data_IF_551630302243
#
_entry.id   IF_551630302243
#
_cell.length_a   1.000
_cell.length_b   1.000
_cell.length_c   1.000
_cell.angle_alpha   90.00
_cell.angle_beta   90.00
_cell.angle_gamma   90.00
#
_symmetry.space_group_name_H-M   'P 1'
#
loop_
_entity.id
_entity.type
_entity.pdbx_description
1 polymer ?
#
# COMPACT_ATOMS: atom_id res chain seq x y z
N UNK A 1 -10.22 -8.60 -12.39
CA UNK A 1 -9.90 -8.92 -10.92
C UNK A 1 -11.46 -9.72 -11.36
N UNK A 2 -11.11 -11.07 -10.33
CA UNK A 2 -12.75 -11.76 -10.67
C UNK A 2 -13.81 -11.04 -10.02
N UNK A 3 -15.19 -10.45 -10.40
CA UNK A 3 -15.87 -9.98 -9.74
C UNK A 3 -16.60 -10.39 -8.40
N UNK A 4 -16.44 -10.01 -6.83
CA UNK A 4 -16.72 -10.44 -6.03
C UNK A 4 -18.64 -10.50 -6.51
N UNK A 5 -18.78 -11.99 -5.65
CA UNK A 5 -20.46 -12.51 -5.54
C UNK A 5 -20.82 -11.48 -4.82
N UNK A 6 -20.54 -9.92 -4.39
CA UNK A 6 -21.10 -9.59 -3.18
C UNK A 6 -20.85 -7.93 -4.01
N UNK A 7 -22.43 -7.80 -4.47
CA UNK A 7 -22.57 -6.69 -5.50
C UNK A 7 -22.08 -5.31 -4.40
N UNK A 8 -22.33 -5.03 -3.27
CA UNK A 8 -21.55 -3.53 -2.38
C UNK A 8 -20.19 -3.73 -2.94
N UNK A 9 -18.81 -4.88 -3.05
CA UNK A 9 -17.58 -4.79 -3.37
C UNK A 9 -17.67 -4.33 -4.87
N UNK A 10 -18.33 -5.02 -5.81
CA UNK A 10 -18.30 -4.34 -6.78
C UNK A 10 -18.47 -2.87 -6.81
N UNK A 11 -19.43 -2.14 -6.49
CA UNK A 11 -20.08 -0.78 -6.53
C UNK A 11 -18.53 -0.08 -6.02
N UNK A 12 -18.20 -0.33 -4.67
CA UNK A 12 -16.46 0.13 -4.21
C UNK A 12 -15.68 0.00 -5.18
N UNK A 13 -15.48 -1.07 -5.02
CA UNK A 13 -14.23 -1.11 -5.90
C UNK A 13 -14.63 -0.34 -7.50
N UNK A 14 -15.59 0.04 -8.15
CA UNK A 14 -15.58 0.76 -9.16
C UNK A 14 -15.50 2.50 -8.79
N UNK A 15 -15.83 2.51 -7.30
CA UNK A 15 -15.79 3.60 -7.15
C UNK A 15 -14.62 4.43 -6.70
N UNK A 16 -13.64 3.24 -5.99
CA UNK A 16 -12.07 3.38 -5.53
C UNK A 16 -11.75 3.80 -6.75
N UNK A 17 -11.60 2.88 -8.01
CA UNK A 17 -10.93 2.98 -8.99
C UNK A 17 -11.32 4.23 -10.02
N UNK A 18 -12.46 5.01 -9.73
CA UNK A 18 -12.91 5.91 -10.82
C UNK A 18 -12.10 7.44 -9.36
N UNK A 19 -11.99 7.56 -8.56
CA UNK A 19 -11.36 8.12 -7.79
C UNK A 19 -9.90 8.89 -7.64
N UNK A 20 -9.17 8.12 -8.91
CA UNK A 20 -8.38 8.26 -9.74
C UNK A 20 -6.97 8.21 -8.42
N UNK A 21 -5.50 9.14 -8.59
CA UNK A 21 -4.47 9.10 -8.60
C UNK A 21 -3.35 9.33 -9.19
N UNK A 22 -2.19 9.14 -8.57
CA UNK A 22 -0.60 9.44 -9.28
C UNK A 22 -0.26 8.03 -9.52
N UNK A 23 -0.57 7.39 -9.16
CA UNK A 23 0.01 5.56 -9.31
C UNK A 23 1.41 5.51 -9.07
N UNK A 24 1.97 6.33 -8.21
CA UNK A 24 3.58 6.44 -8.00
C UNK A 24 3.67 5.23 -7.72
N UNK A 25 2.92 4.70 -6.70
CA UNK A 25 3.63 2.73 -6.31
C UNK A 25 3.86 2.47 -7.01
N UNK A 26 2.75 1.84 -7.76
CA UNK A 26 2.59 0.81 -9.16
C UNK A 26 3.51 1.53 -10.01
N UNK A 27 3.84 2.86 -10.38
CA UNK A 27 4.78 2.96 -10.96
C UNK A 27 5.96 2.87 -10.74
N UNK A 28 6.89 2.48 -9.40
CA UNK A 28 7.60 2.76 -8.57
C UNK A 28 8.14 1.06 -8.70
N UNK A 29 7.25 0.02 -9.03
CA UNK A 29 7.10 -1.36 -9.18
C UNK A 29 7.78 -1.54 -10.39
N UNK A 30 7.52 -0.94 -11.29
CA UNK A 30 7.28 -1.07 -12.75
C UNK A 30 8.65 -0.70 -13.19
N UNK A 31 9.04 0.44 -12.58
CA UNK A 31 10.61 1.06 -12.92
C UNK A 31 11.55 0.25 -12.27
N UNK A 32 11.40 0.20 -11.37
CA UNK A 32 12.35 -0.68 -10.30
C UNK A 32 12.85 -2.32 -11.13
N UNK A 33 11.42 -3.08 -11.06
CA UNK A 33 11.33 -4.21 -12.57
C UNK A 33 12.04 -4.21 -13.65
N UNK A 34 11.47 -3.08 -14.14
CA UNK A 34 12.54 -2.80 -16.02
C UNK A 34 13.95 -2.64 -15.66
N UNK A 35 14.41 -1.83 -14.75
CA UNK A 35 15.47 -2.24 -14.63
C UNK A 35 16.53 -3.27 -15.14
N UNK A 36 15.48 -4.45 -14.88
CA UNK A 36 16.26 -5.77 -15.20
C UNK A 36 15.42 -6.70 -15.63
N UNK A 37 14.74 -6.38 -16.57
CA UNK A 37 14.13 -6.71 -17.93
C UNK A 37 13.06 -6.26 -18.53
N UNK A 38 12.46 -6.70 -19.01
CA UNK A 38 10.88 -6.48 -19.85
C UNK A 38 9.77 -6.32 -18.93
N UNK A 39 8.96 -5.52 -19.16
CA UNK A 39 7.78 -6.07 -18.13
C UNK A 39 6.93 -7.22 -18.50
N UNK A 40 7.38 -7.85 -17.20
CA UNK A 40 6.56 -9.48 -17.32
C UNK A 40 4.84 -9.20 -16.67
N UNK A 41 4.08 -10.06 -16.95
CA UNK A 41 2.90 -9.90 -16.06
C UNK A 41 2.51 -10.29 -14.55
N UNK A 42 3.80 -11.17 -14.20
CA UNK A 42 4.17 -11.14 -12.76
C UNK A 42 4.43 -9.44 -12.19
N UNK A 43 5.16 -8.64 -13.05
CA UNK A 43 5.52 -7.63 -12.71
C UNK A 43 4.24 -6.15 -12.65
N UNK A 44 3.37 -6.56 -13.91
CA UNK A 44 2.03 -5.80 -13.33
C UNK A 44 1.29 -6.27 -12.43
N UNK A 45 1.13 -7.97 -12.26
CA UNK A 45 0.31 -8.26 -10.78
C UNK A 45 0.74 -7.69 -9.89
N UNK A 46 2.24 -7.29 -9.45
CA UNK A 46 3.01 -7.29 -8.22
C UNK A 46 2.69 -5.74 -7.94
N UNK A 47 2.55 -4.63 -9.28
CA UNK A 47 2.09 -3.15 -9.20
C UNK A 47 1.00 -2.99 -8.95
N UNK A 48 0.13 -4.18 -9.32
CA UNK A 48 -1.45 -4.06 -8.56
C UNK A 48 -1.51 -4.72 -7.49
N UNK A 49 -1.16 -5.61 -6.85
CA UNK A 49 -1.05 -5.77 -5.27
C UNK A 49 -0.56 -4.61 -4.62
N UNK A 50 0.71 -3.92 -4.87
CA UNK A 50 0.42 -2.84 -3.93
C UNK A 50 -0.48 -1.78 -4.11
N UNK A 51 -0.97 -1.58 -5.23
CA UNK A 51 -1.74 -0.36 -5.18
C UNK A 51 -3.00 -0.81 -4.61
N UNK A 52 -3.50 -2.00 -4.72
CA UNK A 52 -4.43 -2.88 -3.94
C UNK A 52 -4.32 -2.35 -2.02
N UNK A 53 -3.17 -2.95 -1.86
CA UNK A 53 -2.51 -2.89 -0.70
C UNK A 53 -2.90 -1.19 0.10
N UNK A 54 -2.31 -0.37 -0.55
CA UNK A 54 -2.19 1.15 -0.48
C UNK A 54 -3.78 1.75 -0.21
N UNK A 55 -4.73 1.30 -1.37
CA UNK A 55 -5.69 1.48 -1.56
C UNK A 55 -6.77 1.17 -0.02
N UNK A 56 -6.40 -0.25 0.62
CA UNK A 56 -6.81 -0.87 1.38
C UNK A 56 -6.97 0.57 2.96
N UNK A 57 -5.28 0.51 2.92
CA UNK A 57 -4.59 1.79 4.16
C UNK A 57 -5.46 2.90 3.99
N UNK A 58 -5.76 3.55 2.83
CA UNK A 58 -6.59 4.70 2.79
C UNK A 58 -8.60 4.69 2.58
N UNK A 59 -8.86 3.29 2.70
CA UNK A 59 -10.53 3.06 3.13
C UNK A 59 -10.08 3.23 4.80
N UNK A 60 -9.45 2.52 5.10
CA UNK A 60 -9.18 1.95 6.76
C UNK A 60 -8.91 3.36 7.47
N UNK A 61 -7.73 4.14 7.02
CA UNK A 61 -7.47 5.95 7.37
C UNK A 61 -8.51 6.60 7.25
N UNK A 62 -9.90 6.25 6.21
CA UNK A 62 -10.62 6.97 6.19
C UNK A 62 -12.06 7.05 7.33
N UNK A 63 -11.87 5.84 8.15
CA UNK A 63 -12.66 5.51 8.89
C UNK A 63 -12.18 5.82 10.38
N UNK A 64 -11.40 5.67 10.34
CA UNK A 64 -10.00 5.72 11.68
C UNK A 64 -9.88 7.38 11.67
N UNK A 65 -9.98 8.13 10.68
CA UNK A 65 -9.28 9.93 10.84
C UNK A 65 -10.78 10.66 10.62
N UNK A 66 -12.11 9.65 10.68
CA UNK A 66 -13.32 10.31 10.46
C UNK A 66 -13.54 11.55 8.95
N UNK A 67 -12.63 10.40 8.27
CA UNK A 67 -12.51 11.71 7.06
C UNK A 67 -13.72 12.03 6.06
N UNK A 68 -14.04 12.86 5.63
CA UNK A 68 -15.81 13.61 4.95
C UNK A 68 -15.55 12.96 3.61
N UNK A 69 -14.05 13.37 3.27
CA UNK A 69 -13.75 13.75 1.93
C UNK A 69 -12.60 13.11 1.30
N UNK A 70 -11.99 12.28 0.13
CA UNK A 70 -10.95 11.82 -0.45
C UNK A 70 -10.89 12.18 -1.73
N UNK A 71 -9.88 12.84 -2.24
CA UNK A 71 -9.44 13.45 -3.38
C UNK A 71 -10.47 14.15 -4.13
N UNK A 72 -11.64 15.19 -3.32
CA UNK A 72 -12.30 15.86 -3.43
C UNK A 72 -13.85 15.28 -3.97
N UNK A 73 -14.04 13.70 -3.61
CA UNK A 73 -15.11 13.09 -3.20
C UNK A 73 -15.46 12.58 -2.06
N UNK A 74 -16.71 12.57 -1.36
CA UNK A 74 -17.08 11.41 -0.35
C UNK A 74 -16.13 10.68 0.20
N UNK A 75 -15.62 10.42 1.17
CA UNK A 75 -14.91 9.10 1.62
C UNK A 75 -15.84 7.55 1.45
N UNK A 76 -15.75 6.52 1.56
CA UNK A 76 -16.20 5.59 1.50
C UNK A 76 -17.32 5.26 2.74
N UNK A 77 -16.60 5.56 3.41
CA UNK A 77 -17.12 5.58 5.15
C UNK A 77 -18.47 6.60 5.14
N UNK A 78 -18.46 7.89 4.29
CA UNK A 78 -19.88 8.83 4.21
C UNK A 78 -20.57 7.65 3.60
N UNK A 79 -20.06 7.09 2.65
CA UNK A 79 -21.31 7.19 1.75
C UNK A 79 -22.01 5.41 2.08
N UNK A 80 -20.59 4.53 2.28
CA UNK A 80 -21.97 3.58 2.93
C UNK A 80 -21.38 2.90 4.17
N UNK A 81 -20.77 3.74 4.82
CA UNK A 81 -20.84 3.63 6.09
C UNK A 81 -19.40 2.70 6.79
N UNK A 82 -18.97 3.00 8.07
CA UNK A 82 -18.13 2.74 8.62
C UNK A 82 -18.05 1.27 8.48
N UNK A 83 -18.67 0.61 8.75
CA UNK A 83 -19.08 -1.05 9.01
C UNK A 83 -18.28 -1.90 7.68
N UNK A 84 -19.06 -1.20 6.63
CA UNK A 84 -18.87 -1.18 4.87
C UNK A 84 -17.60 -1.19 4.89
N UNK A 85 -17.18 -0.27 5.13
CA UNK A 85 -15.64 0.18 4.38
C UNK A 85 -14.21 -0.41 5.10
N UNK A 86 -14.68 -0.38 6.63
CA UNK A 86 -13.93 -1.54 7.49
C UNK A 86 -13.68 -2.92 6.23
N UNK A 87 -15.03 -3.68 6.21
CA UNK A 87 -14.70 -4.91 5.57
C UNK A 87 -14.27 -4.63 3.90
N UNK A 88 -14.93 -3.77 3.56
CA UNK A 88 -14.22 -3.40 1.76
C UNK A 88 -12.88 -2.97 2.11
N UNK A 89 -11.90 -2.94 2.85
CA UNK A 89 -10.48 -2.80 3.41
C UNK A 89 -9.57 -4.05 3.04
N UNK A 90 -10.79 -4.85 4.01
CA UNK A 90 -10.06 -6.10 4.51
C UNK A 90 -10.30 -7.11 3.59
N UNK A 91 -11.59 -6.78 2.26
CA UNK A 91 -11.18 -7.63 1.72
C UNK A 91 -10.01 -6.86 0.57
N UNK A 92 -9.87 -6.19 -0.10
CA UNK A 92 -9.44 -5.51 -1.00
C UNK A 92 -7.64 -5.85 -0.30
N UNK A 93 -7.24 -6.11 1.13
CA UNK A 93 -6.36 -7.10 1.23
C UNK A 93 -6.13 -8.49 1.34
N UNK A 94 -7.21 -9.17 1.66
CA UNK A 94 -7.47 -10.47 1.09
C UNK A 94 -6.99 -11.02 -0.87
N UNK A 95 -7.52 -9.95 -1.46
CA UNK A 95 -7.14 -9.94 -2.80
C UNK A 95 -6.35 -9.92 -3.31
N UNK A 96 -5.30 -8.43 -2.51
CA UNK A 96 -3.76 -8.21 -2.64
C UNK A 96 -2.94 -9.56 -2.48
N UNK A 97 -3.55 -10.17 -1.66
CA UNK A 97 -2.12 -11.45 -0.90
C UNK A 97 -2.88 -13.03 -1.85
N UNK A 98 -3.80 -12.74 -2.13
CA UNK A 98 -4.39 -13.78 -3.29
C UNK A 98 -3.55 -13.93 -4.60
N UNK A 99 -3.59 -12.67 -5.26
CA UNK A 99 -2.86 -12.40 -6.25
C UNK A 99 -1.46 -12.49 -5.97
N UNK A 100 -0.58 -11.82 -4.91
CA UNK A 100 0.35 -12.16 -4.39
C UNK A 100 0.67 -14.13 -4.44
N UNK A 101 0.49 -14.54 -3.69
CA UNK A 101 0.17 -15.76 -3.43
C UNK A 101 0.64 -16.69 -4.70
N UNK A 102 -0.13 -16.68 -5.60
CA UNK A 102 -0.27 -16.83 -7.18
C UNK A 102 1.13 -17.15 -7.73
N UNK A 103 1.51 -16.15 -7.86
CA UNK A 103 3.40 -15.72 -8.12
C UNK A 103 3.97 -16.95 -7.55
N UNK A 104 3.64 -17.56 -5.95
CA UNK A 104 4.49 -18.72 -5.63
C UNK A 104 5.80 -18.55 -5.46
N UNK A 105 5.68 -17.16 -4.92
CA UNK A 105 7.24 -16.67 -4.31
C UNK A 105 7.23 -16.07 -2.92
N UNK A 106 7.73 -16.66 -2.10
CA UNK A 106 7.53 -16.70 -0.74
C UNK A 106 8.44 -15.17 -0.02
N UNK A 107 9.76 -14.46 -1.05
CA UNK A 107 10.02 -13.72 -0.84
C UNK A 107 9.11 -12.66 -0.98
N UNK A 108 8.12 -12.59 -1.85
CA UNK A 108 7.26 -11.54 -2.56
C UNK A 108 6.56 -11.38 -1.06
N UNK A 109 6.32 -12.91 -0.71
CA UNK A 109 5.25 -12.83 -0.09
C UNK A 109 6.08 -12.18 1.72
N UNK A 110 7.00 -12.52 1.72
CA UNK A 110 7.85 -11.79 3.27
C UNK A 110 7.70 -10.44 3.14
N UNK A 111 8.30 -10.01 1.80
CA UNK A 111 8.38 -8.38 1.80
C UNK A 111 6.62 -7.62 1.84
N UNK A 112 5.63 -8.21 1.37
CA UNK A 112 4.28 -7.64 1.66
C UNK A 112 3.87 -8.03 2.99
N UNK A 113 3.93 -8.87 3.58
CA UNK A 113 3.42 -9.07 5.09
C UNK A 113 4.00 -8.04 6.12
N UNK A 114 6.15 -8.50 5.65
CA UNK A 114 6.56 -7.14 6.50
C UNK A 114 6.09 -6.06 6.38
N UNK A 115 5.51 -5.75 5.14
CA UNK A 115 5.05 -4.30 4.49
C UNK A 115 3.76 -3.86 5.52
N UNK A 116 3.01 -4.75 5.11
CA UNK A 116 1.79 -4.96 6.00
C UNK A 116 1.94 -4.25 7.64
N UNK A 117 2.60 -5.07 7.74
CA UNK A 117 2.67 -5.39 9.59
C UNK A 117 3.09 -3.81 10.03
N UNK A 118 4.47 -3.07 9.68
CA UNK A 118 4.98 -2.15 9.01
C UNK A 118 4.24 -0.84 9.43
N UNK A 119 2.98 -1.15 8.00
CA UNK A 119 1.88 0.24 8.27
C UNK A 119 0.85 0.22 9.21
N UNK A 120 0.61 -0.55 9.93
CA UNK A 120 -0.51 -1.07 11.07
C UNK A 120 0.38 -0.54 12.46
N UNK A 121 1.25 -0.94 12.86
CA UNK A 121 2.09 -0.35 13.69
C UNK A 121 2.58 1.21 13.79
N UNK A 122 2.88 1.45 12.13
CA UNK A 122 2.33 2.87 12.23
C UNK A 122 1.46 3.80 12.47
N UNK A 123 0.27 3.27 12.31
CA UNK A 123 -0.97 3.63 12.62
C UNK A 123 -1.85 3.71 13.87
N UNK A 124 -0.49 2.95 14.28
CA UNK A 124 -1.33 2.83 15.85
C UNK A 124 -0.29 3.48 16.27
N UNK A 125 1.04 3.63 16.22
CA UNK A 125 1.94 4.63 16.95
C UNK A 125 1.27 6.40 16.61
N UNK A 126 0.93 6.20 15.38
CA UNK A 126 0.07 8.09 15.34
C UNK A 126 -1.10 7.68 16.19
N UNK A 127 -2.07 6.45 16.41
CA UNK A 127 -2.65 7.07 17.43
C UNK A 127 -2.43 7.11 18.94
N UNK A 128 -1.66 6.82 19.10
CA UNK A 128 -0.84 6.79 20.49
C UNK A 128 -0.65 8.61 20.72
N UNK A 129 0.19 8.74 20.29
CA UNK A 129 0.73 10.28 19.91
C UNK A 129 -0.07 11.19 19.57
N UNK A 130 -1.85 10.92 19.24
CA UNK A 130 -2.50 11.93 19.24
C UNK A 130 -2.92 12.72 20.33
N UNK A 131 -2.37 14.43 20.54
CA UNK A 131 -2.22 14.97 21.34
C UNK A 131 -1.14 15.29 22.73
N UNK A 132 -0.32 14.65 22.40
CA UNK A 132 0.97 14.36 22.70
C UNK A 132 1.18 15.81 22.19
N UNK A 133 2.09 16.80 23.67
CA UNK A 133 3.12 17.85 23.43
C UNK A 133 4.24 17.17 23.88
N UNK A 134 5.55 17.38 22.88
CA UNK A 134 6.69 16.95 22.92
C UNK A 134 7.24 15.92 22.37
N UNK A 135 6.07 15.43 20.88
CA UNK A 135 6.85 14.74 19.73
C UNK A 135 8.04 15.13 19.22
N UNK A 136 9.20 14.62 19.61
CA UNK A 136 10.07 14.29 19.22
C UNK A 136 10.44 14.75 16.98
N UNK A 137 11.48 15.14 17.09
CA UNK A 137 12.04 14.75 15.09
C UNK A 137 11.98 13.17 15.51
N UNK A 138 12.65 12.05 16.17
CA UNK A 138 13.14 10.53 16.20
C UNK A 138 11.76 9.96 15.92
N UNK A 139 10.57 10.38 16.66
CA UNK A 139 9.28 10.21 16.87
C UNK A 139 8.76 10.68 15.23
N UNK A 140 8.65 11.57 14.93
CA UNK A 140 8.29 12.01 13.26
C UNK A 140 9.08 10.86 11.95
N UNK A 141 9.87 10.41 12.26
CA UNK A 141 10.82 9.99 11.71
C UNK A 141 10.47 8.49 11.95
N UNK A 142 10.15 8.19 13.33
CA UNK A 142 9.46 6.49 12.87
C UNK A 142 7.96 6.26 12.69
N UNK A 143 7.35 7.60 12.85
CA UNK A 143 6.01 7.40 12.04
C UNK A 143 6.32 7.76 10.17
N UNK A 144 7.18 7.98 9.81
CA UNK A 144 7.49 8.44 8.22
C UNK A 144 7.92 7.07 7.82
N UNK A 145 8.88 6.43 8.52
CA UNK A 145 9.56 5.23 8.02
C UNK A 145 8.25 4.21 8.00
N UNK A 146 7.85 4.02 9.04
CA UNK A 146 6.68 3.05 9.26
C UNK A 146 5.58 3.24 8.21
N UNK A 147 5.17 4.25 7.92
CA UNK A 147 3.72 4.73 7.14
C UNK A 147 3.92 5.09 5.85
N UNK A 148 5.41 5.62 5.19
CA UNK A 148 5.78 5.91 3.80
C UNK A 148 6.45 5.22 2.97
N UNK A 149 7.82 5.54 3.64
CA UNK A 149 9.29 4.93 3.64
C UNK A 149 8.92 3.24 2.95
N UNK A 150 8.87 2.79 4.01
CA UNK A 150 8.56 1.33 4.10
C UNK A 150 7.24 0.66 2.68
N UNK A 151 6.86 1.81 2.87
CA UNK A 151 5.92 1.17 1.33
C UNK A 151 6.97 1.66 -0.18
N UNK A 152 7.69 2.40 0.11
CA UNK A 152 8.50 2.95 -1.15
C UNK A 152 9.35 1.81 -1.42
N UNK A 153 10.31 1.82 0.01
CA UNK A 153 11.41 0.10 -0.28
C UNK A 153 10.62 -0.70 -0.97
N UNK A 154 9.41 -1.43 -0.37
CA UNK A 154 8.36 -2.67 -0.57
C UNK A 154 8.21 -2.53 -2.39
N UNK A 155 8.36 -1.14 -2.72
CA UNK A 155 7.67 -1.23 -3.96
C UNK A 155 9.39 -1.51 -4.71
N UNK A 156 9.92 -1.08 -4.66
CA UNK A 156 11.39 -1.15 -5.43
C UNK A 156 12.10 -2.59 -4.72
N UNK A 157 11.89 -2.83 -3.90
CA UNK A 157 12.08 -4.49 -3.42
C UNK A 157 11.14 -5.75 -4.52
N UNK A 158 10.02 -5.34 -4.35
CA UNK A 158 9.18 -6.41 -5.14
C UNK A 158 9.92 -6.52 -6.61
N UNK A 159 9.55 -5.15 -7.24
CA UNK A 159 9.72 -4.63 -8.53
C UNK A 159 11.54 -5.73 -8.50
N UNK A 160 12.36 -5.44 -8.02
CA UNK A 160 13.46 -6.49 -8.13
C UNK A 160 13.52 -8.07 -8.56
N UNK A 161 12.52 -8.16 -7.00
CA UNK A 161 12.70 -9.60 -7.00
C UNK A 161 11.86 -10.58 -7.82
N UNK A 162 10.48 -9.69 -8.56
CA UNK A 162 9.69 -10.53 -9.81
C UNK A 162 10.24 -10.60 -10.75
N UNK A 163 11.35 -9.74 -11.00
CA UNK A 163 12.31 -9.85 -12.24
C UNK A 163 13.74 -11.16 -11.85
N UNK A 164 13.48 -11.94 -10.60
CA UNK A 164 15.13 -12.54 -10.05
C UNK A 164 16.23 -11.86 -10.05
N UNK A 165 16.08 -10.16 -9.53
CA UNK A 165 17.56 -9.96 -9.18
C UNK A 165 17.66 -9.55 -7.32
N UNK A 166 17.85 -10.90 -7.00
CA UNK A 166 18.32 -10.72 -6.01
C UNK A 166 19.20 -9.92 -5.07
N UNK A 167 20.00 -10.10 -5.69
CA UNK A 167 20.93 -9.26 -5.33
C UNK A 167 21.24 -7.84 -5.13
N UNK A 168 19.76 -7.35 -5.95
CA UNK A 168 19.84 -5.29 -6.26
C UNK A 168 18.95 -5.31 -5.20
N UNK A 169 18.06 -6.36 -4.63
CA UNK A 169 16.66 -6.29 -4.20
C UNK A 169 16.99 -5.28 -2.71
N UNK A 170 18.04 -5.12 -2.02
CA UNK A 170 18.09 -4.58 -0.83
C UNK A 170 18.76 -3.04 -1.36
N UNK A 171 19.17 -2.77 -2.20
CA UNK A 171 19.91 -1.42 -2.69
C UNK A 171 19.03 -0.97 -3.12
N UNK A 172 17.93 -0.97 -3.81
CA UNK A 172 16.85 -0.72 -4.82
C UNK A 172 15.80 -0.56 -3.60
N UNK A 173 15.84 -1.25 -2.20
CA UNK A 173 14.92 -0.71 -1.48
C UNK A 173 15.27 0.33 -0.41
N UNK A 174 16.23 0.43 0.13
CA UNK A 174 17.30 1.73 0.77
C UNK A 174 16.85 2.40 -0.31
N UNK A 175 17.42 2.95 -1.80
CA UNK A 175 16.90 3.64 -2.48
C UNK A 175 15.85 4.38 -2.23
N UNK A 176 14.61 3.55 -2.75
CA UNK A 176 13.33 4.07 -2.56
C UNK A 176 12.74 4.19 -0.90
N UNK A 177 13.24 3.72 0.44
CA UNK A 177 13.62 4.08 1.54
C UNK A 177 13.39 5.21 1.36
N UNK A 178 14.78 5.99 1.37
CA UNK A 178 15.52 7.28 1.20
C UNK A 178 14.77 8.21 0.22
N UNK A 179 14.20 7.75 -0.90
CA UNK A 179 12.79 8.41 -1.60
C UNK A 179 11.60 8.95 -1.19
N UNK A 180 11.21 7.75 -0.01
CA UNK A 180 10.04 7.57 0.44
C UNK A 180 9.90 8.42 1.92
N UNK A 181 11.18 8.90 2.00
CA UNK A 181 11.52 9.80 3.53
C UNK A 181 11.46 11.12 2.52
N UNK A 182 12.03 11.05 1.80
CA UNK A 182 11.98 12.86 1.12
C UNK A 182 10.56 13.10 0.76
N UNK A 183 10.43 12.35 0.26
CA UNK A 183 8.60 12.55 -0.53
C UNK A 183 7.70 13.07 0.93
N UNK A 184 8.07 12.52 2.16
CA UNK A 184 7.06 12.56 3.20
C UNK A 184 7.65 14.07 3.78
N UNK A 185 8.66 14.52 3.78
CA UNK A 185 9.49 15.50 3.98
C UNK A 185 8.95 16.95 3.39
#
# INVERSE_FOLDING_TARGET
>A
VEIASVDAITYISQYLQSGGGKRLRPILVLLCGKLFGNSSPNLIRMAAVVEMIHTATLVHDDVIDMAKTRRGRPSINVVWGNHTSVLAGDWLYMQAFQVALRERNFALLDVLINLTQMMVEGELIQLERIGKIGITETDYMELIDRKTASLFAACARLGALTQGAVEQEQRLGEYAWNLGIAFQL
#
